data_IF_259519850583
#
_entry.id   IF_259519850583
#
_cell.length_a   1.000
_cell.length_b   1.000
_cell.length_c   1.000
_cell.angle_alpha   90.00
_cell.angle_beta   90.00
_cell.angle_gamma   90.00
#
_symmetry.space_group_name_H-M   'P 1'
#
loop_
_entity.id
_entity.type
_entity.pdbx_description
1 polymer ?
#
# COMPACT_ATOMS: atom_id res chain seq x y z
N UNK A 1 -23.17 49.25 26.65
CA UNK A 1 -21.97 48.41 27.11
C UNK A 1 -22.30 46.71 26.86
N UNK A 2 -21.18 46.14 26.08
CA UNK A 2 -21.47 44.82 26.02
C UNK A 2 -21.50 43.88 26.68
N UNK A 3 -22.14 42.81 27.20
CA UNK A 3 -22.75 41.94 28.34
C UNK A 3 -20.86 41.23 28.37
N UNK A 4 -20.36 41.24 29.64
CA UNK A 4 -18.86 40.17 29.47
C UNK A 4 -19.81 39.04 29.47
N UNK A 5 -18.91 38.37 28.87
CA UNK A 5 -19.48 36.68 28.66
C UNK A 5 -19.27 35.99 29.59
N UNK A 6 -19.66 35.24 30.38
CA UNK A 6 -19.35 34.32 31.26
C UNK A 6 -19.00 33.00 30.97
N UNK A 7 -18.11 32.40 30.88
CA UNK A 7 -16.99 31.76 30.31
C UNK A 7 -17.20 30.00 30.78
N UNK A 8 -17.31 30.32 31.97
CA UNK A 8 -17.78 29.16 32.74
C UNK A 8 -19.39 28.72 32.82
N UNK A 9 -20.30 29.22 32.91
CA UNK A 9 -21.46 28.92 32.21
C UNK A 9 -21.36 28.53 30.75
N UNK A 10 -21.15 29.41 30.02
CA UNK A 10 -21.36 28.80 28.43
C UNK A 10 -20.29 27.49 28.37
N UNK A 11 -19.82 27.05 28.73
CA UNK A 11 -18.78 25.62 29.11
C UNK A 11 -19.42 24.61 29.14
N UNK A 12 -20.14 25.10 30.51
CA UNK A 12 -21.53 23.99 31.27
C UNK A 12 -22.57 23.50 30.18
N UNK A 13 -22.59 24.64 30.02
CA UNK A 13 -24.00 24.56 29.11
C UNK A 13 -23.80 24.01 27.91
N UNK A 14 -22.52 24.31 27.50
CA UNK A 14 -22.26 23.82 25.60
C UNK A 14 -21.95 21.88 26.11
N UNK A 15 -20.79 21.85 26.87
CA UNK A 15 -20.61 20.09 27.44
C UNK A 15 -21.60 19.26 27.93
N UNK A 16 -22.72 20.05 28.47
CA UNK A 16 -23.88 19.13 28.72
C UNK A 16 -24.32 18.99 27.54
N UNK A 17 -24.49 19.37 26.43
CA UNK A 17 -25.85 19.17 24.69
C UNK A 17 -25.01 18.10 24.57
N UNK A 18 -26.41 16.96 24.15
CA UNK A 18 -26.67 15.95 23.53
C UNK A 18 -25.33 15.77 21.90
N UNK A 19 -25.71 17.05 21.55
CA UNK A 19 -25.67 16.99 20.29
C UNK A 19 -23.73 17.12 20.17
N UNK A 20 -23.39 18.08 21.30
CA UNK A 20 -21.67 17.89 21.02
C UNK A 20 -20.96 16.61 21.01
N UNK A 21 -20.26 16.21 20.01
CA UNK A 21 -20.19 15.05 19.83
C UNK A 21 -18.86 14.99 18.96
N UNK A 22 -17.84 14.01 19.07
CA UNK A 22 -16.76 13.81 18.25
C UNK A 22 -15.69 14.87 18.40
N UNK A 23 -15.00 15.45 17.27
CA UNK A 23 -13.80 16.64 17.47
C UNK A 23 -14.38 17.75 17.85
N UNK A 24 -15.77 18.37 18.15
CA UNK A 24 -16.58 19.75 18.31
C UNK A 24 -16.04 19.97 20.13
N UNK A 25 -16.47 18.08 20.42
CA UNK A 25 -16.38 17.96 22.01
C UNK A 25 -15.54 18.14 23.01
N UNK A 26 -14.05 17.13 21.76
CA UNK A 26 -12.93 17.40 22.40
C UNK A 26 -11.93 18.64 22.03
N UNK A 27 -12.84 19.01 20.96
CA UNK A 27 -12.11 20.75 20.95
C UNK A 27 -12.88 21.63 22.62
N UNK A 28 -14.27 21.82 22.40
CA UNK A 28 -14.42 22.23 23.62
C UNK A 28 -13.88 22.04 24.71
N UNK A 29 -13.63 20.55 25.19
CA UNK A 29 -13.13 19.98 26.65
C UNK A 29 -11.46 20.30 26.60
N UNK A 30 -11.13 20.88 25.75
CA UNK A 30 -9.74 21.19 25.40
C UNK A 30 -9.47 22.81 25.84
N UNK A 31 -10.57 23.67 25.34
CA UNK A 31 -10.62 24.90 25.71
C UNK A 31 -11.03 25.02 26.80
N UNK A 32 -11.96 24.34 27.42
CA UNK A 32 -12.42 24.23 28.75
C UNK A 32 -11.13 24.23 29.50
N UNK A 33 -10.52 23.34 29.56
CA UNK A 33 -9.44 22.49 30.29
C UNK A 33 -8.44 23.76 30.31
N UNK A 34 -8.05 24.50 28.87
CA UNK A 34 -7.31 25.85 29.13
C UNK A 34 -7.77 27.08 29.63
N UNK A 35 -9.21 27.39 29.51
CA UNK A 35 -9.50 28.08 30.53
C UNK A 35 -9.35 28.45 32.08
N UNK A 36 -9.93 26.84 32.06
CA UNK A 36 -9.50 26.57 33.73
C UNK A 36 -8.25 26.44 34.24
N UNK A 37 -7.22 26.53 33.53
CA UNK A 37 -5.96 26.75 33.97
C UNK A 37 -5.76 28.56 34.00
N UNK A 38 -6.80 29.14 33.77
CA UNK A 38 -6.19 30.72 34.11
C UNK A 38 -5.40 31.10 33.00
N UNK A 39 -6.11 30.63 31.95
CA UNK A 39 -5.66 31.23 30.59
C UNK A 39 -6.50 31.93 29.76
N UNK A 40 -5.91 33.13 29.16
CA UNK A 40 -6.94 33.78 28.60
C UNK A 40 -7.64 33.10 27.42
N UNK A 41 -9.06 33.66 26.56
CA UNK A 41 -9.23 33.41 25.30
C UNK A 41 -9.09 34.23 24.54
N UNK A 42 -8.18 34.02 23.46
CA UNK A 42 -7.85 34.35 22.22
C UNK A 42 -9.02 34.44 21.48
N UNK A 43 -8.90 35.42 20.53
CA UNK A 43 -9.45 36.27 19.78
C UNK A 43 -10.17 34.88 18.56
N UNK A 44 -9.06 34.10 18.27
CA UNK A 44 -9.76 32.93 17.12
C UNK A 44 -10.31 32.03 17.92
N UNK A 45 -10.13 31.55 19.51
CA UNK A 45 -10.61 30.66 20.39
C UNK A 45 -12.03 30.91 20.60
N UNK A 46 -12.24 32.38 21.02
CA UNK A 46 -13.52 32.80 21.04
C UNK A 46 -14.47 32.10 19.75
N UNK A 47 -13.81 32.81 18.74
CA UNK A 47 -14.34 32.74 17.24
C UNK A 47 -15.33 31.25 16.87
N UNK A 48 -14.19 30.22 17.52
CA UNK A 48 -14.35 28.82 17.09
C UNK A 48 -15.46 28.34 17.83
N UNK A 49 -15.09 28.84 19.35
CA UNK A 49 -16.09 28.47 19.89
C UNK A 49 -17.71 28.85 19.75
N UNK A 50 -17.99 29.99 19.25
CA UNK A 50 -19.29 30.19 18.76
C UNK A 50 -19.49 29.75 17.90
N UNK A 51 -18.81 29.54 16.77
CA UNK A 51 -19.09 28.76 15.98
C UNK A 51 -19.64 27.20 15.76
N UNK A 52 -18.91 26.75 16.89
CA UNK A 52 -19.94 25.54 17.39
C UNK A 52 -21.05 25.45 18.15
N UNK A 53 -21.28 26.71 18.93
CA UNK A 53 -22.58 26.84 19.79
C UNK A 53 -23.57 27.49 18.76
N UNK A 54 -23.67 28.27 17.83
CA UNK A 54 -24.35 28.64 16.37
C UNK A 54 -24.77 27.40 16.24
N UNK A 55 -23.50 26.74 15.85
CA UNK A 55 -24.22 25.25 15.05
C UNK A 55 -25.09 24.36 15.47
N UNK A 56 -24.78 24.01 16.60
CA UNK A 56 -25.76 23.37 18.03
C UNK A 56 -26.72 23.79 17.74
N UNK A 57 -26.61 25.04 18.23
CA UNK A 57 -28.25 25.84 18.13
C UNK A 57 -29.12 25.34 16.76
N UNK A 58 -28.23 25.67 15.92
CA UNK A 58 -29.28 25.68 14.39
C UNK A 58 -29.47 23.79 14.32
N UNK A 59 -28.94 23.03 14.62
CA UNK A 59 -29.32 21.83 14.89
C UNK A 59 -30.65 21.63 15.41
N UNK A 60 -30.77 22.18 16.77
CA UNK A 60 -31.70 22.06 17.88
C UNK A 60 -32.87 22.32 17.03
N UNK A 61 -32.89 23.86 16.43
CA UNK A 61 -34.02 24.62 15.57
C UNK A 61 -34.30 23.50 14.46
N UNK A 62 -33.78 22.28 14.52
CA UNK A 62 -34.43 21.52 13.35
C UNK A 62 -33.86 21.89 11.47
N UNK A 63 -33.11 23.08 12.00
CA UNK A 63 -32.88 24.06 10.56
C UNK A 63 -31.55 23.55 9.92
N UNK A 64 -30.75 22.47 10.05
CA UNK A 64 -29.96 21.82 8.83
C UNK A 64 -29.59 20.16 9.04
N UNK A 65 -30.35 19.88 8.21
CA UNK A 65 -29.78 18.31 8.46
C UNK A 65 -28.74 18.35 7.44
N UNK A 66 -27.95 17.34 7.76
CA UNK A 66 -26.64 17.20 7.00
C UNK A 66 -27.26 16.56 5.22
N UNK A 67 -25.93 17.24 4.41
CA UNK A 67 -26.41 17.11 3.05
C UNK A 67 -26.74 15.66 2.63
N UNK A 68 -27.94 15.45 2.24
CA UNK A 68 -28.83 14.13 2.49
C UNK A 68 -28.31 13.04 1.27
N UNK A 69 -27.47 14.17 0.01
CA UNK A 69 -26.49 13.41 -0.86
C UNK A 69 -25.30 12.60 -0.25
N UNK A 70 -24.43 13.48 0.71
CA UNK A 70 -23.53 13.14 1.66
C UNK A 70 -24.02 11.77 2.01
N UNK A 71 -24.56 12.16 2.83
CA UNK A 71 -25.64 10.91 3.69
C UNK A 71 -25.69 9.72 2.80
N UNK A 72 -25.99 9.77 1.40
CA UNK A 72 -26.88 7.94 0.62
C UNK A 72 -25.31 8.11 0.28
N UNK A 73 -24.57 8.48 0.02
CA UNK A 73 -23.17 8.07 -0.68
C UNK A 73 -22.28 7.26 0.85
N UNK A 74 -22.09 7.89 1.87
CA UNK A 74 -21.63 7.13 3.55
C UNK A 74 -22.38 5.75 3.48
N UNK A 75 -23.76 6.18 3.18
CA UNK A 75 -24.66 4.54 3.43
C UNK A 75 -24.41 3.57 2.64
N UNK A 76 -24.20 3.66 1.54
CA UNK A 76 -23.99 3.04 0.54
C UNK A 76 -22.55 2.17 0.53
N UNK A 77 -21.23 3.00 1.24
CA UNK A 77 -20.49 2.79 0.97
C UNK A 77 -19.85 1.65 2.54
N UNK A 78 -20.48 1.93 4.07
CA UNK A 78 -20.38 1.71 5.36
C UNK A 78 -19.91 0.03 5.08
N UNK A 79 -20.11 -0.81 4.48
CA UNK A 79 -19.76 -2.09 4.58
C UNK A 79 -19.19 -3.00 3.12
N UNK A 80 -19.39 -1.62 2.74
CA UNK A 80 -17.96 -2.20 1.42
C UNK A 80 -16.68 -2.49 1.84
N UNK A 81 -15.72 -1.24 2.15
CA UNK A 81 -14.51 -1.41 2.71
C UNK A 81 -14.16 -2.18 4.11
N UNK A 82 -13.28 -3.54 4.52
CA UNK A 82 -12.93 -4.12 5.15
C UNK A 82 -13.19 -3.63 6.47
N UNK A 83 -13.63 -4.05 7.36
CA UNK A 83 -13.73 -3.21 9.22
C UNK A 83 -12.83 -2.49 9.32
N UNK A 84 -11.33 -3.11 9.53
CA UNK A 84 -10.15 -2.68 10.18
C UNK A 84 -9.63 -1.39 8.79
N UNK A 85 -10.20 -1.03 7.94
CA UNK A 85 -9.38 -0.55 6.98
C UNK A 85 -9.66 1.22 6.90
N UNK A 86 -8.73 1.65 6.56
CA UNK A 86 -8.50 3.66 6.76
C UNK A 86 -10.00 3.83 6.10
N UNK A 87 -10.05 3.16 4.83
CA UNK A 87 -11.19 3.42 3.70
C UNK A 87 -12.44 4.01 4.73
N UNK A 88 -13.00 2.67 5.59
CA UNK A 88 -13.97 2.35 6.26
C UNK A 88 -14.20 3.73 7.19
N UNK A 89 -13.21 3.80 7.89
CA UNK A 89 -13.27 4.54 8.93
C UNK A 89 -12.96 5.96 8.76
N UNK A 90 -12.39 6.68 7.35
CA UNK A 90 -12.89 7.59 6.86
C UNK A 90 -14.31 7.89 6.40
N UNK A 91 -14.74 6.87 5.65
CA UNK A 91 -15.96 7.38 5.40
C UNK A 91 -16.87 7.27 6.72
N UNK A 92 -16.97 6.52 8.11
CA UNK A 92 -17.28 6.82 9.10
C UNK A 92 -17.34 8.02 9.70
N UNK A 93 -15.91 8.53 9.62
CA UNK A 93 -15.95 9.94 9.99
C UNK A 93 -16.43 10.90 9.51
N UNK A 94 -16.59 11.18 7.39
CA UNK A 94 -17.38 11.90 7.10
C UNK A 94 -19.07 11.60 7.40
N UNK A 95 -19.91 10.49 7.80
CA UNK A 95 -20.79 10.85 8.06
C UNK A 95 -21.22 11.44 9.36
N UNK A 96 -20.25 10.86 10.14
CA UNK A 96 -20.74 11.72 11.73
C UNK A 96 -20.27 13.16 11.40
N UNK A 97 -19.20 13.69 10.38
CA UNK A 97 -19.72 15.15 10.10
C UNK A 97 -20.51 15.72 9.32
N UNK A 98 -20.78 14.86 8.38
CA UNK A 98 -22.58 15.15 7.86
C UNK A 98 -23.59 15.31 8.65
N UNK A 99 -23.65 14.29 9.91
CA UNK A 99 -24.25 14.58 10.94
C UNK A 99 -24.71 15.34 11.56
N UNK A 100 -23.30 16.52 12.11
CA UNK A 100 -23.17 17.78 12.78
C UNK A 100 -23.55 18.80 11.84
N UNK A 101 -23.96 18.37 10.50
CA UNK A 101 -24.46 19.61 9.36
C UNK A 101 -22.77 20.62 9.02
N UNK A 102 -21.72 19.50 9.02
CA UNK A 102 -20.31 19.90 8.77
C UNK A 102 -20.00 19.72 7.31
N UNK A 103 -20.14 20.94 6.50
CA UNK A 103 -19.96 20.78 4.98
C UNK A 103 -18.25 20.28 5.17
N UNK A 104 -18.52 19.04 4.07
CA UNK A 104 -17.04 18.18 3.92
C UNK A 104 -16.31 19.67 2.87
N UNK A 105 -14.79 19.59 3.11
CA UNK A 105 -13.62 19.97 2.32
C UNK A 105 -13.79 19.17 0.75
N UNK A 106 -13.48 20.06 -0.19
CA UNK A 106 -13.62 19.60 -1.71
C UNK A 106 -12.41 18.14 -1.60
N UNK A 107 -11.03 18.61 -0.78
CA UNK A 107 -10.46 17.16 -0.59
C UNK A 107 -11.44 15.96 0.19
N UNK A 108 -11.94 15.98 0.84
CA UNK A 108 -12.63 14.98 1.67
C UNK A 108 -13.57 14.56 0.74
N UNK A 109 -14.42 15.51 -0.34
CA UNK A 109 -15.21 14.79 -1.78
C UNK A 109 -14.48 14.03 -2.72
N UNK A 110 -13.07 14.91 -2.62
CA UNK A 110 -12.11 13.57 -3.56
C UNK A 110 -11.96 12.55 -3.36
N UNK A 111 -11.65 12.22 -2.15
CA UNK A 111 -11.28 10.88 -1.58
C UNK A 111 -12.99 10.08 -1.55
N UNK A 112 -13.51 10.81 -0.93
CA UNK A 112 -14.60 10.07 -0.67
C UNK A 112 -15.15 9.62 -2.61
N UNK A 113 -14.75 9.93 -3.47
CA UNK A 113 -15.28 9.61 -5.26
C UNK A 113 -14.22 9.01 -5.29
N UNK A 114 -12.71 8.46 -4.50
CA UNK A 114 -11.86 7.84 -4.86
C UNK A 114 -12.22 6.69 -4.02
N UNK A 115 -12.94 6.35 -2.95
CA UNK A 115 -13.48 5.31 -2.34
C UNK A 115 -14.56 4.81 -3.13
N UNK A 116 -15.47 5.50 -3.49
CA UNK A 116 -16.43 5.07 -4.56
C UNK A 116 -16.00 4.65 -5.74
N UNK A 117 -15.22 4.82 -6.37
CA UNK A 117 -14.40 4.19 -7.38
C UNK A 117 -14.05 2.93 -7.36
N UNK A 118 -13.60 2.87 -5.83
CA UNK A 118 -12.93 1.45 -5.37
C UNK A 118 -13.55 0.49 -5.35
N UNK A 119 -14.65 0.80 -4.30
CA UNK A 119 -15.60 0.08 -4.34
C UNK A 119 -16.98 -0.21 -5.05
N UNK A 120 -16.72 0.31 -6.35
CA UNK A 120 -18.09 0.38 -7.12
C UNK A 120 -18.09 -1.58 -7.42
N UNK A 121 -19.89 -1.69 -7.84
CA UNK A 121 -20.12 -2.65 -8.15
C UNK A 121 -18.84 -3.34 -9.38
N UNK A 122 -18.75 -2.97 -10.30
CA UNK A 122 -17.86 -3.47 -11.22
C UNK A 122 -16.35 -3.42 -10.78
N UNK A 123 -16.01 -2.87 -9.90
CA UNK A 123 -14.72 -3.03 -9.46
C UNK A 123 -14.66 -4.18 -8.26
N UNK A 124 -15.83 -4.13 -7.18
CA UNK A 124 -15.93 -6.00 -6.95
C UNK A 124 -15.93 -7.00 -7.52
N UNK A 125 -17.40 -6.70 -8.86
CA UNK A 125 -17.07 -8.06 -9.82
C UNK A 125 -16.42 -8.23 -10.32
N UNK A 126 -15.15 -7.17 -10.94
CA UNK A 126 -13.83 -7.52 -11.58
C UNK A 126 -12.77 -8.21 -10.47
N UNK A 127 -12.89 -7.95 -9.10
CA UNK A 127 -12.05 -8.31 -8.42
C UNK A 127 -12.08 -9.65 -8.14
N UNK A 128 -13.59 -10.41 -7.89
CA UNK A 128 -14.12 -12.10 -7.70
C UNK A 128 -13.75 -11.93 -8.87
N UNK A 129 -14.34 -11.92 -10.14
CA UNK A 129 -13.50 -12.29 -11.37
C UNK A 129 -12.41 -12.85 -11.49
N UNK A 130 -11.38 -11.95 -11.18
CA UNK A 130 -9.72 -12.22 -11.33
C UNK A 130 -9.62 -12.94 -10.11
N UNK A 131 -10.31 -13.53 -8.96
CA UNK A 131 -9.90 -14.62 -7.84
C UNK A 131 -10.59 -15.94 -8.80
N UNK A 132 -10.99 -15.49 -9.31
CA UNK A 132 -12.01 -17.22 -9.67
C UNK A 132 -10.97 -17.46 -11.45
N UNK A 133 -10.76 -16.53 -11.67
CA UNK A 133 -9.71 -16.80 -13.11
C UNK A 133 -7.98 -17.08 -12.49
N UNK A 134 -8.14 -16.90 -11.01
CA UNK A 134 -6.49 -16.80 -11.03
C UNK A 134 -5.81 -18.42 -11.03
N UNK A 135 -5.25 -18.78 -12.22
CA UNK A 135 -4.89 -20.10 -12.23
C UNK A 135 -3.39 -20.33 -11.71
N UNK A 136 -3.18 -21.43 -12.06
CA UNK A 136 -1.99 -21.86 -11.78
C UNK A 136 -0.48 -21.51 -12.71
N UNK A 137 -1.06 -21.39 -13.53
CA UNK A 137 -0.31 -20.09 -14.62
C UNK A 137 0.25 -18.69 -13.45
N UNK A 138 -0.88 -17.83 -13.75
CA UNK A 138 -1.16 -17.11 -12.68
C UNK A 138 -0.04 -17.38 -11.21
N UNK A 139 -0.34 -18.03 -10.61
CA UNK A 139 0.24 -18.29 -9.73
C UNK A 139 1.77 -18.67 -9.96
N UNK A 140 2.54 -19.56 -10.94
CA UNK A 140 3.46 -19.72 -11.07
C UNK A 140 4.40 -18.37 -11.26
N UNK A 141 3.63 -17.28 -12.22
CA UNK A 141 4.19 -15.90 -12.08
C UNK A 141 4.37 -15.28 -11.21
N UNK A 142 3.52 -15.24 -10.11
CA UNK A 142 3.22 -14.63 -9.16
C UNK A 142 4.68 -15.19 -8.59
N UNK A 143 4.76 -16.50 -8.24
CA UNK A 143 6.13 -17.07 -7.32
C UNK A 143 7.51 -17.00 -7.61
N UNK A 144 7.51 -16.71 -9.24
CA UNK A 144 8.86 -16.05 -10.07
C UNK A 144 8.77 -14.93 -9.45
N UNK A 145 7.85 -13.79 -9.45
CA UNK A 145 8.43 -13.11 -9.23
C UNK A 145 8.46 -12.29 -7.87
N UNK A 146 7.97 -12.87 -6.71
CA UNK A 146 7.78 -13.19 -5.16
C UNK A 146 9.76 -13.29 -4.97
N UNK A 147 10.50 -14.79 -5.58
CA UNK A 147 11.51 -15.06 -5.32
C UNK A 147 12.71 -14.07 -5.94
N UNK A 148 11.97 -13.16 -7.05
CA UNK A 148 12.59 -12.12 -8.07
C UNK A 148 13.02 -10.95 -6.71
N UNK A 149 11.48 -10.44 -5.96
CA UNK A 149 11.50 -9.61 -4.84
C UNK A 149 12.07 -9.63 -3.72
N UNK A 150 11.84 -11.26 -3.26
CA UNK A 150 12.48 -11.28 -2.13
C UNK A 150 14.12 -10.76 -1.88
N UNK A 151 14.67 -10.37 -2.88
CA UNK A 151 16.19 -10.06 -2.91
C UNK A 151 16.04 -8.71 -2.78
N UNK A 152 15.09 -8.21 -3.05
CA UNK A 152 14.76 -6.34 -3.22
C UNK A 152 14.28 -5.76 -1.75
N UNK A 153 14.21 -4.42 -1.62
CA UNK A 153 13.29 -3.80 -0.78
C UNK A 153 11.98 -3.71 -1.37
N UNK A 154 11.55 -4.39 -2.06
CA UNK A 154 10.14 -3.95 -3.25
C UNK A 154 9.18 -4.77 -2.89
N UNK A 155 8.01 -4.59 -2.71
CA UNK A 155 7.15 -5.88 -2.12
C UNK A 155 7.48 -7.14 -1.32
N UNK A 156 8.54 -6.60 -0.63
CA UNK A 156 8.67 -7.55 0.52
C UNK A 156 7.78 -8.78 1.30
N UNK A 157 6.34 -8.01 1.73
CA UNK A 157 5.15 -8.85 2.57
C UNK A 157 4.62 -9.03 1.55
N UNK A 158 4.12 -8.99 0.19
CA UNK A 158 4.15 -9.29 -0.60
C UNK A 158 4.13 -11.07 -1.05
N UNK A 159 6.02 -10.57 -1.25
CA UNK A 159 6.34 -11.75 -1.76
C UNK A 159 6.11 -13.08 -0.67
N UNK A 160 6.42 -12.34 0.46
CA UNK A 160 6.41 -13.58 1.79
C UNK A 160 5.48 -14.04 1.90
N UNK A 161 3.92 -13.34 1.83
CA UNK A 161 2.74 -14.45 1.47
C UNK A 161 2.57 -14.77 -0.01
N UNK A 162 3.24 -14.79 -0.88
CA UNK A 162 3.18 -15.72 -1.71
C UNK A 162 3.70 -17.03 -1.79
N UNK A 163 5.21 -17.15 -1.16
CA UNK A 163 5.81 -18.18 -0.58
C UNK A 163 5.63 -18.64 0.27
N UNK A 164 5.25 -18.28 1.45
CA UNK A 164 4.92 -18.90 2.70
C UNK A 164 3.27 -19.55 2.78
N UNK A 165 2.65 -18.84 1.58
CA UNK A 165 0.77 -19.15 1.55
C UNK A 165 0.34 -19.83 0.20
N UNK A 166 0.33 -21.47 0.42
CA UNK A 166 -0.13 -21.68 -1.24
C UNK A 166 -1.25 -21.19 -1.30
N UNK A 167 -2.28 -21.00 -0.33
CA UNK A 167 -3.86 -20.52 -0.84
C UNK A 167 -3.87 -19.13 -1.20
N UNK A 168 -2.88 -18.05 -0.96
CA UNK A 168 -2.98 -17.08 -0.59
C UNK A 168 -3.23 -16.41 -2.68
N UNK A 169 -4.29 -16.11 -2.82
CA UNK A 169 -4.90 -15.02 -4.20
C UNK A 169 -4.69 -13.37 -3.69
N UNK A 170 -3.65 -13.07 -4.51
CA UNK A 170 -3.60 -11.74 -4.56
C UNK A 170 -4.40 -10.92 -5.24
N UNK A 171 -4.80 -9.34 -4.94
CA UNK A 171 -5.72 -8.57 -5.33
C UNK A 171 -5.33 -8.54 -6.86
N UNK A 172 -6.28 -7.99 -8.12
CA UNK A 172 -5.44 -7.47 -9.20
C UNK A 172 -4.54 -6.81 -9.22
N UNK A 173 -4.80 -5.72 -8.58
CA UNK A 173 -3.83 -4.24 -8.59
C UNK A 173 -2.71 -4.70 -8.41
N UNK A 174 -2.49 -6.05 -7.17
CA UNK A 174 -0.86 -6.51 -5.89
C UNK A 174 -0.47 -7.21 -7.58
N UNK A 175 -0.93 -8.25 -8.03
CA UNK A 175 -0.47 -8.78 -9.46
C UNK A 175 -0.02 -8.29 -10.39
N UNK A 176 -0.89 -7.18 -10.94
CA UNK A 176 -0.26 -6.42 -12.23
C UNK A 176 0.80 -5.69 -11.52
N UNK A 177 0.90 -4.75 -10.46
CA UNK A 177 2.11 -3.93 -10.10
C UNK A 177 3.05 -4.88 -9.79
N UNK A 178 2.79 -6.07 -9.62
CA UNK A 178 4.22 -7.40 -9.26
C UNK A 178 4.63 -7.60 -10.43
N UNK A 179 3.45 -7.97 -11.55
CA UNK A 179 4.24 -8.45 -12.91
C UNK A 179 4.53 -7.81 -13.80
N UNK A 180 3.23 -6.13 -14.23
CA UNK A 180 3.47 -6.07 -15.19
C UNK A 180 4.11 -4.69 -15.51
N UNK A 181 5.18 -4.44 -14.41
CA UNK A 181 6.31 -3.16 -14.33
C UNK A 181 7.42 -3.98 -15.62
N UNK A 182 7.96 -2.67 -15.87
CA UNK A 182 9.28 -2.71 -16.60
C UNK A 182 10.17 -3.88 -16.11
N UNK A 183 10.55 -4.39 -14.73
CA UNK A 183 11.37 -4.83 -14.25
C UNK A 183 11.19 -6.48 -14.28
N UNK A 184 9.67 -6.98 -14.11
CA UNK A 184 8.96 -7.96 -14.28
C UNK A 184 8.98 -8.32 -15.51
N UNK A 185 8.61 -7.58 -16.17
CA UNK A 185 9.26 -8.21 -17.84
C UNK A 185 10.05 -8.75 -18.62
N UNK A 186 10.86 -7.89 -17.82
CA UNK A 186 12.54 -8.82 -18.14
C UNK A 186 13.14 -9.80 -17.22
N UNK A 187 12.04 -10.10 -16.24
CA UNK A 187 12.35 -11.58 -15.50
C UNK A 187 11.76 -12.45 -15.81
N UNK A 188 10.54 -12.10 -16.53
CA UNK A 188 9.36 -13.32 -17.01
C UNK A 188 9.99 -13.76 -18.46
N UNK A 189 10.57 -12.37 -19.46
CA UNK A 189 11.29 -13.11 -20.34
C UNK A 189 12.51 -14.20 -20.53
N UNK A 190 12.74 -13.20 -19.07
CA UNK A 190 14.81 -14.45 -19.07
C UNK A 190 13.95 -16.07 -18.56
N UNK A 191 12.59 -16.48 -17.84
CA UNK A 191 11.84 -17.67 -18.14
C UNK A 191 11.71 -18.03 -19.50
N UNK A 192 11.27 -17.04 -20.03
CA UNK A 192 10.73 -18.04 -21.63
C UNK A 192 11.98 -18.12 -22.40
N UNK A 193 13.08 -17.52 -22.31
CA UNK A 193 14.52 -17.97 -22.84
C UNK A 193 15.35 -19.15 -22.45
N UNK A 194 15.87 -19.76 -23.29
CA UNK A 194 16.30 -21.02 -22.92
C UNK A 194 17.66 -21.00 -22.63
N UNK A 195 18.32 -21.92 -21.65
CA UNK A 195 19.62 -21.67 -20.76
C UNK A 195 21.05 -21.81 -21.89
N UNK A 196 21.35 -20.62 -22.07
CA UNK A 196 22.67 -20.47 -23.40
C UNK A 196 24.00 -21.70 -23.20
N UNK A 197 24.13 -22.19 -21.97
CA UNK A 197 25.13 -23.32 -21.92
C UNK A 197 24.35 -24.19 -21.13
N UNK A 198 24.75 -25.84 -21.63
CA UNK A 198 23.90 -26.74 -21.61
C UNK A 198 25.23 -27.19 -20.41
N UNK A 199 24.79 -28.17 -19.45
CA UNK A 199 25.35 -29.04 -18.70
C UNK A 199 26.61 -30.15 -18.80
N UNK A 200 28.00 -29.51 -18.23
CA UNK A 200 28.94 -30.32 -18.97
C UNK A 200 29.88 -29.02 -19.68
N UNK A 201 29.15 -28.42 -20.15
CA UNK A 201 29.74 -27.21 -20.88
C UNK A 201 30.97 -26.67 -20.56
N UNK A 202 32.31 -26.32 -20.88
CA UNK A 202 33.50 -25.39 -20.02
C UNK A 202 33.17 -23.97 -20.69
N UNK A 203 33.08 -23.16 -19.51
CA UNK A 203 33.06 -22.11 -20.08
C UNK A 203 33.85 -21.38 -18.47
N UNK A 204 34.28 -20.13 -19.45
CA UNK A 204 35.24 -19.34 -18.90
C UNK A 204 34.59 -17.59 -18.42
N UNK A 205 35.57 -17.01 -17.37
CA UNK A 205 34.64 -15.55 -17.40
C UNK A 205 34.78 -14.60 -18.44
N UNK A 206 33.77 -14.01 -18.69
CA UNK A 206 34.03 -12.90 -19.83
C UNK A 206 35.22 -11.48 -19.19
N UNK A 207 35.26 -11.21 -20.20
CA UNK A 207 35.85 -9.92 -19.84
C UNK A 207 35.43 -8.33 -19.24
N UNK A 208 35.84 -7.71 -19.14
CA UNK A 208 34.85 -5.82 -18.43
C UNK A 208 34.24 -6.15 -17.33
N UNK A 209 32.80 -6.00 -17.23
CA UNK A 209 32.52 -6.08 -15.95
C UNK A 209 32.30 -7.13 -15.27
N UNK A 210 32.72 -7.98 -15.35
CA UNK A 210 32.67 -9.45 -14.06
C UNK A 210 33.33 -9.28 -13.04
N UNK A 211 32.75 -9.44 -12.13
CA UNK A 211 33.10 -9.26 -10.63
C UNK A 211 34.62 -10.04 -10.79
N UNK A 212 35.57 -9.03 -10.07
CA UNK A 212 36.85 -10.20 -9.61
C UNK A 212 36.91 -11.22 -9.18
N UNK A 213 35.76 -11.81 -8.41
CA UNK A 213 36.11 -13.08 -7.72
C UNK A 213 35.51 -13.76 -8.45
N UNK A 214 35.03 -13.86 -9.58
CA UNK A 214 33.94 -14.84 -10.89
C UNK A 214 35.80 -14.84 -11.65
N UNK A 215 36.09 -13.86 -11.74
CA UNK A 215 37.32 -13.72 -13.03
C UNK A 215 38.74 -14.90 -12.33
N UNK A 216 38.39 -14.72 -10.87
CA UNK A 216 39.58 -15.50 -10.27
C UNK A 216 39.11 -16.33 -9.93
N UNK A 217 38.17 -17.12 -9.36
CA UNK A 217 37.45 -18.42 -9.55
C UNK A 217 37.97 -19.33 -10.80
N UNK A 218 37.36 -18.45 -12.17
CA UNK A 218 37.36 -19.32 -13.89
C UNK A 218 38.43 -18.83 -14.20
N UNK A 219 39.77 -18.44 -13.55
CA UNK A 219 41.15 -17.88 -14.33
C UNK A 219 41.48 -18.61 -15.49
N UNK A 220 41.39 -20.20 -15.42
CA UNK A 220 41.60 -21.32 -16.02
C UNK A 220 39.78 -22.30 -16.21
N UNK A 221 38.90 -21.57 -16.10
CA UNK A 221 37.85 -22.31 -16.63
C UNK A 221 36.87 -22.89 -16.06
N UNK A 222 35.73 -23.50 -16.07
CA UNK A 222 35.30 -24.21 -15.01
C UNK A 222 34.27 -25.30 -15.99
N UNK A 223 33.36 -26.38 -15.43
CA UNK A 223 32.69 -26.92 -16.06
C UNK A 223 31.05 -26.75 -15.41
N UNK A 224 29.87 -26.23 -16.65
CA UNK A 224 28.49 -26.05 -16.07
C UNK A 224 28.00 -27.84 -15.12
N UNK A 225 27.77 -27.29 -13.89
CA UNK A 225 27.30 -28.52 -13.08
C UNK A 225 25.81 -28.63 -13.40
N UNK A 226 24.63 -27.21 -13.59
CA UNK A 226 23.74 -27.00 -13.73
C UNK A 226 23.32 -25.74 -13.76
N UNK A 227 21.33 -25.03 -14.05
CA UNK A 227 21.12 -23.88 -14.01
C UNK A 227 20.14 -23.88 -12.73
N UNK A 228 20.62 -22.76 -12.29
CA UNK A 228 19.45 -22.23 -11.39
C UNK A 228 17.94 -22.14 -11.72
N UNK A 229 16.62 -22.66 -11.22
CA UNK A 229 15.55 -22.33 -11.80
C UNK A 229 15.19 -20.81 -11.23
N UNK A 230 15.33 -20.44 -10.71
CA UNK A 230 15.22 -18.80 -10.01
C UNK A 230 16.14 -17.73 -10.32
N UNK A 231 14.97 -16.94 -11.26
CA UNK A 231 16.13 -15.63 -11.67
C UNK A 231 16.10 -14.58 -10.68
N UNK A 232 16.60 -14.09 -10.66
CA UNK A 232 17.14 -12.93 -8.69
C UNK A 232 17.68 -11.94 -9.84
N UNK A 233 17.56 -11.49 -10.95
CA UNK A 233 18.37 -10.18 -11.80
C UNK A 233 17.19 -9.56 -12.54
N UNK A 234 17.17 -8.91 -13.31
CA UNK A 234 16.57 -7.80 -14.32
C UNK A 234 17.61 -7.78 -15.01
N UNK A 235 18.36 -8.10 -15.50
CA UNK A 235 19.53 -7.73 -16.36
C UNK A 235 19.06 -8.82 -17.44
N UNK A 236 20.06 -8.48 -18.51
CA UNK A 236 20.10 -9.36 -19.97
C UNK A 236 21.16 -10.44 -18.98
N UNK A 237 21.12 -11.84 -19.55
CA UNK A 237 21.80 -13.12 -19.08
C UNK A 237 21.58 -12.87 -17.65
N UNK A 238 20.29 -12.88 -17.03
CA UNK A 238 20.53 -13.44 -15.56
C UNK A 238 19.85 -14.40 -15.19
N UNK A 239 20.61 -15.31 -16.11
CA UNK A 239 20.15 -16.95 -15.48
C UNK A 239 21.12 -16.91 -14.53
N UNK A 240 21.61 -18.11 -13.42
CA UNK A 240 22.35 -17.79 -12.73
C UNK A 240 22.77 -19.64 -12.87
N UNK A 241 24.33 -20.34 -13.11
CA UNK A 241 24.45 -21.14 -13.16
C UNK A 241 25.74 -21.65 -12.08
N UNK A 242 25.41 -23.05 -11.69
CA UNK A 242 26.30 -23.98 -10.37
C UNK A 242 27.50 -24.08 -11.70
N UNK A 243 28.69 -23.74 -11.65
CA UNK A 243 30.06 -23.34 -12.48
C UNK A 243 30.83 -24.24 -11.04
N UNK A 244 31.61 -25.51 -11.39
CA UNK A 244 32.83 -26.27 -10.95
C UNK A 244 33.65 -25.28 -11.40
N UNK A 245 34.85 -24.41 -10.97
CA UNK A 245 36.33 -24.00 -11.57
C UNK A 245 36.96 -25.39 -11.35
N UNK A 246 37.89 -24.88 -12.53
CA UNK A 246 38.89 -26.23 -12.75
C UNK A 246 39.95 -25.91 -11.79
N UNK A 247 40.11 -26.80 -11.03
CA UNK A 247 41.17 -27.17 -9.66
C UNK A 247 40.43 -26.87 -8.76
N UNK A 248 39.01 -26.96 -8.54
CA UNK A 248 38.27 -26.18 -7.02
C UNK A 248 37.40 -27.88 -6.96
N UNK A 249 37.40 -28.29 -5.73
CA UNK A 249 36.01 -28.96 -4.90
C UNK A 249 34.85 -28.79 -4.79
N UNK A 250 34.68 -27.10 -5.07
CA UNK A 250 33.52 -26.20 -4.27
C UNK A 250 32.92 -25.41 -5.90
N UNK A 251 31.62 -25.94 -5.62
CA UNK A 251 31.20 -25.23 -7.27
C UNK A 251 30.83 -23.25 -6.51
N UNK A 252 30.40 -22.51 -7.46
CA UNK A 252 30.24 -21.14 -7.29
C UNK A 252 29.04 -21.07 -8.27
N UNK A 253 28.36 -20.15 -8.13
CA UNK A 253 26.97 -19.60 -8.93
C UNK A 253 27.61 -18.33 -9.67
N UNK A 254 27.70 -18.28 -10.63
CA UNK A 254 27.74 -17.27 -12.00
C UNK A 254 26.39 -17.28 -12.90
N UNK A 255 26.30 -15.68 -12.78
CA UNK A 255 25.09 -15.36 -13.83
C UNK A 255 25.79 -15.53 -15.49
N UNK A 256 24.84 -16.12 -16.15
CA UNK A 256 24.91 -16.12 -17.40
C UNK A 256 25.85 -14.61 -18.37
N UNK A 257 25.49 -14.18 -18.01
CA UNK A 257 26.44 -12.76 -18.70
C UNK A 257 27.95 -12.55 -17.84
N UNK A 258 28.20 -13.43 -17.23
CA UNK A 258 29.20 -12.96 -17.15
C UNK A 258 30.54 -13.93 -17.28
N UNK A 259 29.60 -15.16 -18.07
CA UNK A 259 30.94 -16.44 -18.55
C UNK A 259 30.76 -16.43 -19.93
N UNK A 260 30.98 -17.11 -20.89
CA UNK A 260 31.50 -17.73 -22.51
C UNK A 260 31.71 -19.33 -22.53
N UNK A 261 31.47 -19.38 -23.41
CA UNK A 261 32.16 -20.68 -23.77
C UNK A 261 33.95 -21.11 -23.84
N UNK A 262 34.53 -21.59 -22.91
CA UNK A 262 35.80 -21.85 -23.03
C UNK A 262 36.41 -21.90 -24.81
N UNK A 263 37.03 -21.91 -25.42
CA UNK A 263 37.29 -21.93 -26.82
C UNK A 263 38.59 -22.49 -26.48
#
# INVERSE_FOLDING_TARGET
>A
MAKRTNWKLEFRALLAHKRLVGRDRTFIESLHKHYSSGKAMTSGRKHHFFLVKERIAQLDAGGVAGDSSIEARCVRLIDRPPENSWDRGFVESLQGQNANARALSPRQLEILAKIESRYSDDAIAAALSFADDYSVIERTRMERMANYYSGTSYFNDLSDRVLTDPEFVPTKKQYDAMTKNKYAKKVIAGYATPPEFAVGTTVQARGGVTPSKVRLALKVGGVVLGVDEVIKSACKGNRTYKVLPIGSVKPINVEERYIKVRR
#
